data_IF_871467036143
#
_entry.id   IF_871467036143
#
_cell.length_a   1.000
_cell.length_b   1.000
_cell.length_c   1.000
_cell.angle_alpha   90.00
_cell.angle_beta   90.00
_cell.angle_gamma   90.00
#
_symmetry.space_group_name_H-M   'P 1'
#
loop_
_entity.id
_entity.type
_entity.pdbx_description
1 polymer ?
#
# COMPACT_ATOMS: atom_id res chain seq x y z
N UNK A 1 17.97 5.95 -15.51
CA UNK A 1 17.44 5.23 -16.92
C UNK A 1 17.18 4.24 -17.25
N UNK A 2 17.78 3.20 -16.66
CA UNK A 2 17.47 1.41 -16.22
C UNK A 2 16.30 1.17 -15.51
N UNK A 3 15.76 1.83 -14.28
CA UNK A 3 14.70 1.85 -14.08
C UNK A 3 13.12 2.06 -14.43
N UNK A 4 13.34 3.17 -15.03
CA UNK A 4 12.06 3.70 -16.05
C UNK A 4 11.99 2.69 -17.36
N UNK A 5 13.09 1.93 -17.52
CA UNK A 5 12.57 0.94 -18.75
C UNK A 5 11.92 -0.40 -18.26
N UNK A 6 12.99 -0.80 -17.41
CA UNK A 6 12.08 -1.72 -16.64
C UNK A 6 10.82 -1.77 -16.04
N UNK A 7 10.00 -0.38 -15.11
CA UNK A 7 8.63 -0.36 -14.87
C UNK A 7 8.00 0.24 -16.26
N UNK A 8 8.34 0.35 -17.37
CA UNK A 8 7.53 0.75 -18.87
C UNK A 8 7.72 -0.68 -19.40
N UNK A 9 8.60 -1.96 -18.76
CA UNK A 9 8.22 -3.09 -19.85
C UNK A 9 7.46 -3.83 -18.88
N UNK A 10 7.51 -3.90 -17.46
CA UNK A 10 6.83 -4.70 -16.40
C UNK A 10 5.46 -4.17 -16.38
N UNK A 11 5.07 -3.11 -17.01
CA UNK A 11 3.41 -2.14 -16.84
C UNK A 11 2.89 -2.97 -18.56
N UNK A 12 3.80 -3.33 -19.59
CA UNK A 12 2.96 -3.85 -20.48
C UNK A 12 2.56 -5.84 -20.29
N UNK A 13 3.42 -6.46 -19.34
CA UNK A 13 2.75 -8.09 -18.99
C UNK A 13 1.78 -8.28 -18.85
N UNK A 14 1.13 -9.47 -19.35
CA UNK A 14 -0.08 -9.94 -18.64
C UNK A 14 -0.07 -10.52 -17.14
N UNK A 15 -0.91 -9.56 -16.74
CA UNK A 15 -0.66 -10.30 -15.19
C UNK A 15 -0.42 -11.28 -14.64
N UNK A 16 -0.53 -12.50 -15.11
CA UNK A 16 0.11 -13.36 -14.80
C UNK A 16 1.79 -13.53 -14.35
N UNK A 17 1.88 -12.84 -15.76
CA UNK A 17 3.58 -13.23 -15.96
C UNK A 17 4.09 -11.73 -15.02
N UNK A 18 3.35 -10.35 -15.07
CA UNK A 18 3.57 -9.40 -14.24
C UNK A 18 3.53 -10.04 -12.32
N UNK A 19 2.73 -10.93 -11.83
CA UNK A 19 3.02 -11.24 -10.80
C UNK A 19 4.21 -12.17 -10.07
N UNK A 20 4.47 -12.71 -11.33
CA UNK A 20 5.85 -13.60 -11.41
C UNK A 20 7.05 -12.83 -11.09
N UNK A 21 6.85 -11.97 -12.09
CA UNK A 21 7.95 -11.04 -12.00
C UNK A 21 8.17 -10.28 -10.77
N UNK A 22 6.90 -9.36 -10.39
CA UNK A 22 6.62 -9.01 -9.05
C UNK A 22 7.57 -9.77 -7.84
N UNK A 23 6.72 -10.92 -7.61
CA UNK A 23 7.60 -11.66 -6.49
C UNK A 23 9.10 -12.07 -6.44
N UNK A 24 9.82 -12.14 -7.91
CA UNK A 24 11.18 -12.07 -8.35
C UNK A 24 11.71 -10.62 -8.21
N UNK A 25 11.63 -9.99 -8.61
CA UNK A 25 11.56 -8.44 -8.13
C UNK A 25 11.98 -8.11 -6.27
N UNK A 26 10.83 -8.42 -5.75
CA UNK A 26 10.79 -8.71 -4.41
C UNK A 26 11.39 -9.29 -3.38
N UNK A 27 11.74 -10.36 -3.76
CA UNK A 27 13.12 -11.21 -3.37
C UNK A 27 14.28 -10.38 -3.30
N UNK A 28 14.37 -10.14 -4.92
CA UNK A 28 15.96 -9.13 -5.54
C UNK A 28 15.63 -7.69 -4.20
N UNK A 29 14.78 -7.38 -4.08
CA UNK A 29 14.70 -5.73 -3.43
C UNK A 29 14.86 -6.31 -2.26
N UNK A 30 14.26 -6.88 -1.45
CA UNK A 30 15.09 -7.67 0.18
C UNK A 30 16.25 -7.61 0.06
N UNK A 31 17.01 -8.26 -0.71
CA UNK A 31 18.64 -8.53 -0.43
C UNK A 31 19.49 -7.40 -0.89
N UNK A 32 18.79 -6.90 -1.82
CA UNK A 32 19.68 -5.00 -2.14
C UNK A 32 19.62 -4.22 -0.50
N UNK A 33 18.02 -3.94 -0.35
CA UNK A 33 17.95 -3.29 0.93
C UNK A 33 18.70 -3.90 2.22
N UNK A 34 18.89 -4.82 2.13
CA UNK A 34 19.76 -5.42 3.13
C UNK A 34 21.14 -5.13 3.25
N UNK A 35 21.35 -5.28 1.99
CA UNK A 35 22.85 -4.71 1.82
C UNK A 35 23.09 -3.12 2.02
N UNK A 36 21.75 -2.63 1.07
CA UNK A 36 22.03 -0.94 0.94
C UNK A 36 21.79 -0.11 2.32
N UNK A 37 20.78 -0.77 3.01
CA UNK A 37 20.21 0.11 3.69
C UNK A 37 19.69 1.26 3.74
N UNK A 38 18.96 1.57 2.45
CA UNK A 38 18.21 2.82 2.02
C UNK A 38 17.39 3.68 2.94
N UNK A 39 16.67 4.45 3.23
CA UNK A 39 15.85 5.06 3.85
C UNK A 39 14.94 5.20 2.45
N UNK A 40 13.95 4.33 3.08
CA UNK A 40 12.36 3.86 2.27
C UNK A 40 11.50 4.95 2.76
N UNK A 41 11.15 5.75 2.13
CA UNK A 41 9.40 6.39 2.46
C UNK A 41 8.70 5.83 1.56
N UNK A 42 7.09 5.56 2.20
CA UNK A 42 5.83 5.07 1.70
C UNK A 42 4.85 5.84 2.63
N UNK A 43 3.53 5.29 1.90
CA UNK A 43 2.22 5.64 2.57
C UNK A 43 1.35 4.29 2.75
N UNK A 44 0.61 4.03 4.00
CA UNK A 44 -0.47 3.49 3.96
C UNK A 44 -1.58 3.91 4.09
N UNK A 45 -2.65 3.96 3.55
CA UNK A 45 -3.74 4.60 3.25
C UNK A 45 -5.32 3.96 4.01
N UNK A 46 -5.91 4.68 5.38
CA UNK A 46 -6.89 3.90 5.90
C UNK A 46 -7.88 4.73 5.16
N UNK A 47 -8.43 4.19 4.29
CA UNK A 47 -9.90 4.69 2.92
C UNK A 47 -10.79 4.15 3.56
N UNK A 48 -11.70 5.41 4.29
CA UNK A 48 -13.18 4.88 4.86
C UNK A 48 -14.22 4.72 3.30
N UNK A 49 -15.18 4.48 3.60
CA UNK A 49 -16.15 4.38 2.65
C UNK A 49 -17.45 5.01 3.68
N UNK A 50 -18.75 5.40 3.02
CA UNK A 50 -19.97 6.49 3.28
C UNK A 50 -20.60 5.86 5.06
N UNK A 51 -20.51 4.36 4.60
CA UNK A 51 -20.39 3.54 6.28
C UNK A 51 -19.15 4.00 7.25
N UNK A 52 -18.37 4.39 6.86
CA UNK A 52 -16.95 4.20 8.06
C UNK A 52 -16.31 2.75 8.04
N UNK A 53 -16.68 2.10 7.22
CA UNK A 53 -15.76 0.54 6.91
C UNK A 53 -14.48 0.61 6.39
N UNK A 54 -13.79 0.21 6.98
CA UNK A 54 -12.32 0.25 6.51
C UNK A 54 -11.53 -0.37 5.05
N UNK A 55 -11.34 0.14 3.89
CA UNK A 55 -11.08 -0.78 2.74
C UNK A 55 -9.69 -1.33 3.00
N UNK A 56 -9.32 -2.51 2.91
CA UNK A 56 -7.71 -3.19 2.99
C UNK A 56 -8.23 -4.34 1.38
N UNK A 57 -6.72 -4.39 1.64
CA UNK A 57 -6.50 -5.12 0.08
C UNK A 57 -5.60 -6.13 0.28
N UNK A 58 -5.56 -7.48 -0.51
CA UNK A 58 -4.02 -8.46 -0.62
C UNK A 58 -3.80 -8.06 -1.53
N UNK A 59 -1.88 -8.10 -1.76
CA UNK A 59 -1.74 -8.17 -2.95
C UNK A 59 -1.29 -9.31 -2.89
N UNK A 60 -0.39 -9.51 -4.14
CA UNK A 60 0.06 -10.58 -5.28
C UNK A 60 0.72 -10.58 -4.44
N UNK A 61 2.23 -10.82 -3.97
CA UNK A 61 3.33 -10.75 -3.60
C UNK A 61 2.96 -10.90 -1.97
N UNK A 62 4.65 -11.57 -1.24
CA UNK A 62 4.57 -11.67 -0.02
C UNK A 62 3.66 -12.45 0.87
N UNK A 63 3.33 -11.92 2.14
CA UNK A 63 2.41 -12.33 2.45
C UNK A 63 0.70 -12.54 2.26
N UNK A 64 0.00 -13.47 2.30
CA UNK A 64 -1.46 -12.97 2.14
C UNK A 64 -2.44 -12.37 3.05
N UNK A 65 -1.63 -11.61 3.78
CA UNK A 65 -2.36 -11.02 4.81
C UNK A 65 -3.33 -9.55 4.11
N UNK A 66 -4.30 -9.38 5.12
CA UNK A 66 -5.47 -8.14 4.58
C UNK A 66 -3.83 -7.05 5.46
N UNK A 67 -4.07 -5.65 4.19
CA UNK A 67 -3.25 -4.82 4.77
C UNK A 67 -3.93 -3.32 4.31
N UNK A 68 -3.26 -2.42 4.55
CA UNK A 68 -4.17 -0.65 4.17
C UNK A 68 -3.18 -0.52 2.50
N UNK A 69 -3.94 -0.65 1.57
CA UNK A 69 -3.41 0.07 0.31
C UNK A 69 -2.55 1.00 0.79
N UNK A 70 -1.53 1.21 -0.49
CA UNK A 70 -0.81 2.33 -0.55
C UNK A 70 0.68 1.89 -1.31
N UNK A 71 1.67 2.77 -1.27
CA UNK A 71 2.97 2.16 -2.12
C UNK A 71 4.22 2.91 -1.55
N UNK A 72 4.95 3.26 -2.60
CA UNK A 72 6.50 3.87 -2.21
C UNK A 72 6.50 5.65 -2.54
N UNK A 73 7.07 5.87 -2.00
CA UNK A 73 6.87 7.11 -2.70
C UNK A 73 8.05 7.68 -3.29
N UNK A 74 8.24 8.63 -4.00
CA UNK A 74 9.22 9.01 -4.84
C UNK A 74 10.19 10.15 -3.87
N UNK A 75 11.02 10.42 -3.90
CA UNK A 75 12.52 11.19 -3.15
C UNK A 75 11.64 12.75 -3.12
N UNK A 76 11.36 12.95 -2.24
CA UNK A 76 10.83 14.32 -1.69
C UNK A 76 9.64 14.68 -2.39
N UNK A 77 8.51 13.73 -2.61
CA UNK A 77 7.29 13.33 -2.87
C UNK A 77 6.26 13.81 -1.26
N UNK A 78 5.19 14.51 -2.03
CA UNK A 78 4.40 14.81 -0.73
C UNK A 78 3.70 13.60 -0.39
N UNK A 79 3.24 13.03 1.05
CA UNK A 79 2.34 11.81 0.88
C UNK A 79 1.34 11.92 0.71
N UNK A 80 0.59 12.90 0.11
CA UNK A 80 -1.24 13.52 -0.12
C UNK A 80 -0.99 13.08 -0.99
N UNK A 81 -0.79 13.62 -1.88
CA UNK A 81 -0.40 13.14 -4.08
C UNK A 81 0.02 11.89 -4.25
N UNK A 82 1.24 11.58 -3.23
CA UNK A 82 1.27 10.28 -2.92
C UNK A 82 0.46 8.85 -3.22
N UNK A 83 -0.18 9.22 -1.75
CA UNK A 83 -1.22 8.53 -1.53
C UNK A 83 -2.39 8.46 -2.44
N UNK A 84 -3.00 9.80 -3.49
CA UNK A 84 -3.95 9.50 -4.48
C UNK A 84 -3.62 9.08 -5.19
N UNK A 85 -2.10 8.92 -5.62
CA UNK A 85 -1.59 8.59 -6.78
C UNK A 85 -1.80 7.03 -6.80
N UNK A 86 -1.11 6.31 -5.73
CA UNK A 86 -0.76 4.86 -5.35
C UNK A 86 -2.53 4.23 -5.39
N UNK A 87 -3.65 5.08 -4.55
CA UNK A 87 -5.15 4.65 -4.26
C UNK A 87 -5.50 4.48 -5.78
N UNK A 88 -5.68 5.65 -6.67
CA UNK A 88 -6.19 5.50 -8.13
C UNK A 88 -5.61 4.27 -9.03
N UNK A 89 -3.92 4.03 -8.72
CA UNK A 89 -3.09 2.71 -9.39
C UNK A 89 -3.88 1.85 -8.81
N UNK A 90 -3.76 1.17 -7.82
CA UNK A 90 -3.92 0.14 -7.34
C UNK A 90 -5.52 -0.31 -7.45
N UNK A 91 -6.51 1.11 -6.99
CA UNK A 91 -8.05 0.46 -6.91
C UNK A 91 -8.96 1.19 -8.21
N UNK A 92 -8.26 1.48 -9.07
CA UNK A 92 -8.96 2.54 -10.03
C UNK A 92 -10.20 3.18 -9.62
N UNK A 93 -9.87 3.89 -8.51
CA UNK A 93 -10.92 5.16 -7.38
C UNK A 93 -10.20 6.24 -6.79
N UNK A 94 -11.48 7.11 -6.38
CA UNK A 94 -10.44 8.42 -5.92
C UNK A 94 -10.63 8.43 -4.20
N UNK A 95 -9.31 8.86 -3.94
CA UNK A 95 -9.05 9.45 -2.45
C UNK A 95 -9.23 10.57 -2.35
N UNK A 96 -10.77 11.00 -1.85
CA UNK A 96 -10.70 12.43 -1.29
C UNK A 96 -10.38 12.77 0.14
N UNK A 97 -10.79 13.99 0.97
CA UNK A 97 -10.13 14.72 1.80
C UNK A 97 -8.99 13.61 2.47
N UNK A 98 -7.99 13.46 1.99
CA UNK A 98 -6.77 12.88 2.31
C UNK A 98 -6.43 14.09 3.20
N UNK A 99 -5.83 13.53 4.50
CA UNK A 99 -4.33 13.72 5.69
C UNK A 99 -4.03 12.80 6.48
N UNK A 100 -2.46 13.25 6.12
CA UNK A 100 -2.07 12.49 6.96
C UNK A 100 -1.88 12.27 8.82
N UNK A 101 -2.08 11.62 9.39
CA UNK A 101 -2.42 11.25 10.94
C UNK A 101 -1.67 11.02 11.53
N UNK A 102 -0.61 10.28 11.16
CA UNK A 102 0.73 9.25 11.37
C UNK A 102 1.74 9.57 10.70
N UNK A 103 3.06 9.07 11.55
CA UNK A 103 4.27 8.95 10.74
C UNK A 103 5.01 7.98 11.51
N UNK A 104 4.76 6.34 11.25
CA UNK A 104 5.72 5.10 11.58
C UNK A 104 7.19 5.41 10.96
N UNK A 105 8.27 4.77 11.95
CA UNK A 105 9.52 4.68 11.31
C UNK A 105 9.92 3.49 11.93
N UNK A 106 10.09 2.51 11.25
CA UNK A 106 10.86 0.82 11.75
C UNK A 106 11.91 1.03 10.58
N UNK A 107 12.21 -0.63 10.67
CA UNK A 107 13.58 -1.26 9.68
C UNK A 107 12.62 -2.10 9.51
N UNK A 108 12.53 -1.88 7.43
CA UNK A 108 12.25 -2.93 6.97
C UNK A 108 12.74 -3.72 5.89
N UNK A 109 13.61 -4.89 6.49
CA UNK A 109 14.58 -5.45 6.25
C UNK A 109 16.20 -4.88 6.14
N UNK A 110 16.43 -4.44 6.97
CA UNK A 110 17.48 -3.53 7.79
C UNK A 110 17.44 -2.47 6.61
N UNK A 111 16.77 -1.78 6.29
CA UNK A 111 16.52 -0.36 5.44
C UNK A 111 16.21 0.17 6.60
N UNK A 112 16.25 1.70 6.97
CA UNK A 112 15.16 2.09 7.57
C UNK A 112 14.04 2.72 6.71
N UNK A 113 12.89 2.80 7.22
CA UNK A 113 11.72 2.92 6.84
C UNK A 113 10.69 3.46 7.29
N UNK A 114 10.39 4.70 6.36
CA UNK A 114 9.61 5.59 7.73
C UNK A 114 7.44 5.78 6.53
N UNK A 115 7.04 5.57 6.92
CA UNK A 115 5.65 4.74 6.76
C UNK A 115 4.75 6.28 7.06
N UNK A 116 3.75 7.12 6.18
CA UNK A 116 3.08 8.18 5.97
C UNK A 116 1.99 6.79 6.25
N UNK A 117 1.09 7.82 7.67
CA UNK A 117 -0.29 6.91 7.75
C UNK A 117 -1.23 8.12 6.93
N UNK A 118 -1.95 7.76 6.29
CA UNK A 118 -2.82 8.86 5.80
C UNK A 118 -4.60 7.90 5.84
N UNK A 119 -5.44 9.17 6.58
CA UNK A 119 -6.49 8.51 6.08
C UNK A 119 -7.40 9.58 4.87
N UNK A 120 -8.68 9.17 4.59
CA UNK A 120 -9.11 10.02 3.77
C UNK A 120 -10.68 8.83 3.16
N UNK A 121 -11.32 9.22 2.47
CA UNK A 121 -12.80 8.92 1.94
C UNK A 121 -12.31 8.00 0.73
N UNK A 122 -13.26 6.65 0.58
CA UNK A 122 -13.10 6.59 -0.88
C UNK A 122 -13.96 6.66 -1.29
N UNK A 123 -14.02 7.22 -3.02
CA UNK A 123 -14.93 7.35 -3.83
C UNK A 123 -14.73 6.89 -5.17
N UNK A 124 -15.94 5.95 -5.15
CA UNK A 124 -16.31 5.12 -6.10
C UNK A 124 -15.81 3.66 -5.36
N UNK A 125 -16.25 2.43 -6.87
CA UNK A 125 -16.23 1.46 -6.07
C UNK A 125 -14.86 0.43 -6.33
N UNK A 126 -14.04 0.25 -5.52
CA UNK A 126 -12.83 -0.19 -5.46
C UNK A 126 -12.46 -1.70 -6.44
N UNK A 127 -11.70 -1.64 -7.48
CA UNK A 127 -11.44 -2.55 -8.40
C UNK A 127 -9.77 -2.15 -8.22
N UNK A 128 -9.42 -3.78 -8.04
CA UNK A 128 -8.02 -4.73 -7.77
C UNK A 128 -7.61 -4.47 -9.33
N UNK A 129 -6.25 -4.18 -9.39
CA UNK A 129 -5.63 -4.27 -10.72
C UNK A 129 -5.65 -5.59 -11.42
N UNK A 130 -5.52 -6.16 -10.39
CA UNK A 130 -5.13 -7.86 -10.69
C UNK A 130 -3.65 -7.85 -10.69
N UNK A 131 -2.85 -6.98 -10.62
CA UNK A 131 -1.21 -7.23 -10.71
C UNK A 131 -0.33 -7.04 -9.53
N UNK A 132 -0.73 -5.96 -8.58
CA UNK A 132 0.05 -5.61 -7.65
C UNK A 132 -1.25 -6.34 -6.40
N UNK A 133 -2.67 -5.76 -6.22
CA UNK A 133 -3.65 -6.24 -5.38
C UNK A 133 -4.54 -7.40 -6.49
N UNK A 134 -4.77 -7.90 -5.26
CA UNK A 134 -5.53 -9.17 -6.09
C UNK A 134 -7.06 -9.41 -5.84
N UNK A 135 -7.20 -8.70 -4.49
CA UNK A 135 -8.56 -8.43 -3.76
C UNK A 135 -8.66 -6.99 -2.63
N UNK A 136 -9.79 -6.56 -2.90
CA UNK A 136 -9.84 -5.37 -2.04
C UNK A 136 -11.24 -5.58 -1.54
N UNK A 137 -11.29 -5.19 -0.12
CA UNK A 137 -13.08 -5.36 0.43
C UNK A 137 -13.20 -4.33 1.78
N UNK A 138 -14.41 -3.51 1.91
CA UNK A 138 -14.32 -3.27 2.87
C UNK A 138 -14.54 -3.91 4.13
N UNK A 139 -14.02 -3.52 5.52
CA UNK A 139 -14.28 -3.72 6.70
C UNK A 139 -15.09 -2.95 7.62
N UNK A 140 -16.02 -3.35 8.48
CA UNK A 140 -16.30 -2.45 9.56
C UNK A 140 -15.14 -2.67 11.10
N UNK A 141 -14.86 -1.69 11.35
CA UNK A 141 -13.68 -1.45 12.13
C UNK A 141 -13.73 -2.42 13.60
N UNK A 142 -14.74 -2.45 13.52
CA UNK A 142 -15.10 -3.42 14.86
C UNK A 142 -15.12 -5.18 14.53
N UNK A 143 -14.91 -5.11 13.59
CA UNK A 143 -15.24 -6.31 12.72
C UNK A 143 -14.22 -6.83 11.58
N UNK A 144 -12.84 -6.58 12.06
CA UNK A 144 -11.27 -6.53 11.10
C UNK A 144 -11.38 -8.23 10.99
N UNK A 145 -10.53 -8.79 9.83
CA UNK A 145 -10.14 -9.89 9.95
C UNK A 145 -8.77 -10.47 10.62
N UNK A 146 -9.18 -11.47 11.09
CA UNK A 146 -8.12 -11.72 11.83
C UNK A 146 -6.67 -12.17 11.32
N UNK A 147 -6.29 -12.30 9.70
CA UNK A 147 -5.11 -11.89 9.20
C UNK A 147 -5.07 -11.05 8.85
N UNK A 148 -5.28 -9.96 9.57
CA UNK A 148 -4.50 -8.54 9.81
C UNK A 148 -3.26 -8.35 10.50
N UNK A 149 -2.48 -7.67 9.54
CA UNK A 149 -1.32 -6.98 10.49
C UNK A 149 -1.44 -6.30 11.91
N UNK A 150 -1.00 -7.02 13.10
CA UNK A 150 -1.37 -6.33 14.62
C UNK A 150 -1.31 -5.05 14.28
N UNK A 151 0.05 -4.27 13.89
CA UNK A 151 0.19 -2.80 13.65
C UNK A 151 -0.74 -1.80 12.82
N UNK A 152 -1.69 -2.62 12.54
CA UNK A 152 -2.52 -1.84 11.31
C UNK A 152 -3.50 -2.20 12.27
N UNK A 153 -3.94 -3.11 12.75
CA UNK A 153 -5.55 -3.32 13.58
C UNK A 153 -5.33 -2.30 14.69
N UNK A 154 -3.99 -2.15 15.60
CA UNK A 154 -3.90 -1.03 16.46
C UNK A 154 -3.72 0.77 15.59
N UNK A 155 -3.51 0.53 14.48
CA UNK A 155 -3.74 2.26 13.70
C UNK A 155 -5.32 2.13 13.72
N UNK A 156 -6.33 1.19 12.75
CA UNK A 156 -7.07 1.43 12.80
C UNK A 156 -7.96 1.74 13.92
N UNK A 157 -7.79 1.21 15.20
CA UNK A 157 -8.63 1.61 16.42
C UNK A 157 -8.53 2.77 17.02
N UNK A 158 -6.96 3.46 16.65
CA UNK A 158 -6.59 5.11 17.29
C UNK A 158 -7.36 5.56 16.62
N UNK A 159 -7.15 5.81 14.91
CA UNK A 159 -7.85 6.97 14.14
C UNK A 159 -8.94 6.65 13.31
N UNK A 160 -9.34 5.98 13.31
CA UNK A 160 -10.70 5.38 12.77
C UNK A 160 -11.60 5.01 14.08
N UNK A 161 -12.19 4.45 14.73
CA UNK A 161 -12.80 4.22 16.15
C UNK A 161 -12.45 5.17 17.04
N UNK A 162 -11.48 6.07 17.52
CA UNK A 162 -11.24 7.30 18.19
C UNK A 162 -10.60 7.18 19.53
#
# INVERSE_FOLDING_TARGET
>A
MLGLIAEAILARLPAPLHRVALRGAHGLRKTWWRVRRPNIEGCRILALDEAGRVLLVRHSYGKPDWMAPGGGMKRGEDPIPASIREFSEELGCALIDARVVDVARDTLHGAGNKVHIVIGQCLGTPRPDLREITHAAFFAPDDLPDDLLPALRGRIEVWVLG
#
